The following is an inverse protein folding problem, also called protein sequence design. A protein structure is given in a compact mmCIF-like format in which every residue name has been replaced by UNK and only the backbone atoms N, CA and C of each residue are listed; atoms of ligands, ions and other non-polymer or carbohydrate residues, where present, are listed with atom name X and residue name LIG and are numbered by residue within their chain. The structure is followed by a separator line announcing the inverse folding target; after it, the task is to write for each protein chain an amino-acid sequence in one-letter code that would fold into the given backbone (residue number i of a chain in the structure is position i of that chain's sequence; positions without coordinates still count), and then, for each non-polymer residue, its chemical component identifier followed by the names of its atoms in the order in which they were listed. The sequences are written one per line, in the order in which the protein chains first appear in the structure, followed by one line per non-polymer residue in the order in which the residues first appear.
data_IF_837981029475
#
_entry.id   IF_837981029475
#
_cell.length_a   1.000
_cell.length_b   1.000
_cell.length_c   1.000
_cell.angle_alpha   90.00
_cell.angle_beta   90.00
_cell.angle_gamma   90.00
#
_symmetry.space_group_name_H-M   'P 1'
#
loop_
_entity.id
_entity.type
_entity.pdbx_description
1 polymer ?
#
# COMPACT_ATOMS: atom_id res chain seq x y z
N UNK A 1 7.50 9.16 1.96
CA UNK A 1 8.27 7.77 2.00
C UNK A 1 8.20 7.39 0.37
N UNK A 2 7.15 6.98 -0.18
CA UNK A 2 6.43 6.60 -1.35
C UNK A 2 6.99 7.69 -2.17
N UNK A 3 6.85 8.59 -2.19
CA UNK A 3 7.14 10.13 -2.85
C UNK A 3 8.63 10.52 -2.92
N UNK A 4 9.34 9.94 -1.79
CA UNK A 4 10.73 10.35 -2.01
C UNK A 4 11.75 9.43 -1.95
N UNK A 5 12.30 8.84 -0.36
CA UNK A 5 13.88 7.78 -0.62
C UNK A 5 13.05 6.74 -1.18
N UNK A 6 12.01 6.17 -1.30
CA UNK A 6 11.29 4.69 -1.96
C UNK A 6 10.72 4.49 -2.86
N UNK A 7 10.69 6.06 -3.85
CA UNK A 7 10.31 6.01 -4.79
C UNK A 7 10.44 4.74 -5.71
N UNK A 8 9.35 4.51 -6.53
CA UNK A 8 9.21 3.03 -7.39
C UNK A 8 9.80 2.14 -7.14
N UNK A 9 9.86 1.94 -5.66
CA UNK A 9 9.83 0.70 -4.46
C UNK A 9 8.93 0.40 -3.65
N UNK A 10 8.40 1.81 -3.06
CA UNK A 10 7.18 1.77 -2.22
C UNK A 10 6.06 2.70 -2.79
N UNK A 11 4.82 2.09 -2.94
CA UNK A 11 3.54 2.68 -3.42
C UNK A 11 2.79 3.12 -2.39
N UNK A 12 2.00 3.92 -2.79
CA UNK A 12 0.68 4.37 -1.55
C UNK A 12 0.32 4.88 -2.79
N UNK A 13 -1.23 4.37 -2.37
CA UNK A 13 -3.01 4.06 -3.18
C UNK A 13 -4.01 4.94 -2.16
N UNK A 14 -4.57 5.65 -2.38
CA UNK A 14 -5.74 5.95 -2.11
C UNK A 14 -7.14 5.92 -2.75
N UNK A 15 -7.11 5.31 -4.39
CA UNK A 15 -8.34 4.92 -4.55
C UNK A 15 -8.86 3.48 -4.43
N UNK A 16 -10.48 3.92 -4.71
CA UNK A 16 -10.81 1.75 -4.16
C UNK A 16 -10.53 0.80 -5.08
N UNK A 17 -9.02 0.44 -5.02
CA UNK A 17 -8.38 -0.92 -5.98
C UNK A 17 -8.69 -2.16 -5.20
N UNK A 18 -8.69 -3.48 -6.56
CA UNK A 18 -8.80 -4.52 -6.12
C UNK A 18 -7.38 -5.36 -6.20
N UNK A 19 -7.32 -6.45 -5.72
CA UNK A 19 -5.81 -7.54 -6.17
C UNK A 19 -5.37 -7.34 -7.66
N UNK A 20 -6.60 -6.91 -8.71
CA UNK A 20 -6.06 -7.77 -10.04
C UNK A 20 -5.22 -6.31 -10.67
N UNK A 21 -6.21 -4.85 -9.64
CA UNK A 21 -5.34 -3.61 -10.54
C UNK A 21 -3.86 -3.51 -10.05
N UNK A 22 -3.28 -4.71 -9.52
CA UNK A 22 -2.00 -4.42 -9.14
C UNK A 22 -1.33 -5.56 -10.27
N UNK A 23 -1.59 -6.45 -10.60
CA UNK A 23 -0.96 -6.90 -11.81
C UNK A 23 -0.22 -6.43 -12.49
N UNK A 24 1.25 -7.67 -12.53
CA UNK A 24 2.34 -6.80 -13.71
C UNK A 24 3.31 -5.28 -12.46
N UNK A 25 2.40 -4.94 -11.64
CA UNK A 25 2.96 -3.82 -10.85
C UNK A 25 4.60 -3.83 -10.26
N UNK A 26 5.59 -2.88 -10.55
CA UNK A 26 7.03 -3.63 -10.04
C UNK A 26 7.37 -3.24 -8.94
N UNK A 27 6.35 -2.15 -8.46
CA UNK A 27 6.91 -1.93 -7.26
C UNK A 27 6.65 -3.09 -5.48
N UNK A 28 7.74 -3.10 -5.17
CA UNK A 28 7.73 -4.20 -3.70
C UNK A 28 6.61 -3.81 -2.63
N UNK A 29 5.92 -2.85 -2.48
CA UNK A 29 4.72 -3.17 -1.81
C UNK A 29 3.91 -1.78 -2.29
N UNK A 30 2.52 -2.26 -2.66
CA UNK A 30 1.96 -0.64 -2.16
C UNK A 30 0.94 -0.63 -0.73
N UNK A 31 1.00 0.14 -0.13
CA UNK A 31 0.04 0.67 0.92
C UNK A 31 -1.36 1.18 0.81
N UNK A 32 -2.50 0.22 1.13
CA UNK A 32 -3.67 0.44 0.68
C UNK A 32 -3.94 1.26 1.79
N UNK A 33 -4.50 3.00 1.72
CA UNK A 33 -4.94 3.76 2.54
C UNK A 33 -6.19 3.65 3.13
N UNK A 34 -7.25 3.68 2.17
CA UNK A 34 -8.74 3.23 2.81
C UNK A 34 -8.57 2.05 4.09
N UNK A 35 -7.62 0.59 3.45
CA UNK A 35 -7.60 0.26 4.69
C UNK A 35 -7.17 0.24 5.22
N UNK A 36 -6.05 1.24 6.13
CA UNK A 36 -5.21 1.48 7.18
C UNK A 36 -6.18 2.42 8.22
N UNK A 37 -6.02 1.55 8.85
CA UNK A 37 -6.70 2.24 10.35
C UNK A 37 -5.58 1.95 11.63
N UNK A 38 -5.85 2.90 12.62
CA UNK A 38 -5.87 2.60 14.28
C UNK A 38 -7.10 1.94 15.18
N UNK A 39 -6.94 1.14 15.52
CA UNK A 39 -7.02 -0.06 16.41
C UNK A 39 -6.73 0.29 18.03
N UNK A 40 -7.55 0.56 19.07
CA UNK A 40 -7.28 0.88 20.53
C UNK A 40 -6.61 2.26 20.24
N UNK A 41 -6.16 3.13 19.55
CA UNK A 41 -5.51 4.40 19.60
C UNK A 41 -4.23 3.81 19.75
N UNK A 42 -3.61 2.67 19.36
CA UNK A 42 -2.33 1.98 19.55
C UNK A 42 -1.76 0.84 18.53
N UNK A 43 -2.76 0.10 17.81
CA UNK A 43 -2.32 -0.50 17.23
C UNK A 43 -2.75 -0.15 15.82
N UNK A 44 -1.71 0.09 14.82
CA UNK A 44 -1.90 -0.16 13.42
C UNK A 44 -1.81 -1.40 12.53
N UNK A 45 -3.13 -1.28 12.00
CA UNK A 45 -3.19 -2.60 11.23
C UNK A 45 -3.38 -1.65 9.58
N UNK A 46 -2.20 -2.49 8.79
CA UNK A 46 -1.67 -1.54 7.74
C UNK A 46 -2.02 -2.93 6.54
N UNK A 47 -2.47 -2.77 5.66
CA UNK A 47 -3.01 -3.98 4.29
C UNK A 47 -1.86 -3.02 2.93
N UNK A 48 -0.82 -4.08 2.28
CA UNK A 48 -0.02 -4.07 1.66
C UNK A 48 -0.09 -5.28 0.34
N UNK A 49 -0.68 -4.40 -0.86
CA UNK A 49 -0.21 -5.09 -1.96
C UNK A 49 1.20 -5.27 -2.78
N UNK A 50 1.18 -6.48 -3.15
CA UNK A 50 2.17 -7.09 -4.28
C UNK A 50 2.21 -7.79 -4.73
N UNK A 51 2.60 -7.75 -6.34
CA UNK A 51 2.67 -9.10 -7.28
C UNK A 51 3.42 -9.44 -7.12
N UNK A 52 3.58 -11.38 -7.03
CA UNK A 52 4.32 -12.45 -6.74
C UNK A 52 5.25 -12.76 -7.52
#
# INVERSE_FOLDING_TARGET
AAEGPLRGILGYETRPLVSSDYTNDRRSAIIDALSTMVVNGTQLKVYAWYDN
#
